data_IF_199069274793
#
_entry.id   IF_199069274793
#
_cell.length_a   1.000
_cell.length_b   1.000
_cell.length_c   1.000
_cell.angle_alpha   90.00
_cell.angle_beta   90.00
_cell.angle_gamma   90.00
#
_symmetry.space_group_name_H-M   'P 1'
#
loop_
_entity.id
_entity.type
_entity.pdbx_description
1 polymer ?
#
# COMPACT_ATOMS: atom_id res chain seq x y z
N UNK A 1 -5.95 19.52 14.36
CA UNK A 1 -6.22 19.40 13.01
C UNK A 1 -5.94 20.41 12.63
N UNK A 2 -4.59 21.14 11.64
CA UNK A 2 -4.00 21.86 11.11
C UNK A 2 -4.66 21.80 9.37
N UNK A 3 -5.74 22.66 9.24
CA UNK A 3 -6.07 21.72 8.04
C UNK A 3 -5.29 22.25 6.86
N UNK A 4 -4.33 21.25 6.45
CA UNK A 4 -3.15 21.94 5.53
C UNK A 4 -3.47 22.31 4.20
N UNK A 5 -4.67 21.41 3.46
CA UNK A 5 -5.66 22.42 2.92
C UNK A 5 -5.97 23.53 2.69
N UNK A 6 -6.37 24.14 3.96
CA UNK A 6 -7.14 25.23 3.90
C UNK A 6 -5.68 26.64 3.67
N UNK A 7 -4.58 26.55 4.29
CA UNK A 7 -3.42 26.67 4.68
C UNK A 7 -2.52 27.11 2.96
N UNK A 8 -3.00 25.72 2.12
CA UNK A 8 -2.22 26.18 1.04
C UNK A 8 -3.05 26.68 -0.18
N UNK A 9 -4.82 26.94 0.27
CA UNK A 9 -5.49 27.51 -0.73
C UNK A 9 -5.61 29.12 -0.32
N UNK A 10 -4.98 29.11 0.94
CA UNK A 10 -4.35 30.62 1.49
C UNK A 10 -3.06 31.35 0.72
N UNK A 11 -2.18 30.20 0.94
CA UNK A 11 -0.82 30.35 0.47
C UNK A 11 -0.75 30.76 -1.06
N UNK A 12 -1.74 30.75 -2.13
CA UNK A 12 -1.85 29.98 -3.19
C UNK A 12 -1.14 28.86 -4.04
N UNK A 13 -0.58 27.72 -3.05
CA UNK A 13 0.69 26.92 -3.11
C UNK A 13 -0.24 26.13 -4.73
N UNK A 14 -0.19 26.33 -5.76
CA UNK A 14 -0.37 25.70 -6.69
C UNK A 14 0.68 24.27 -6.77
N UNK A 15 0.06 22.61 -7.19
CA UNK A 15 0.55 22.02 -6.88
C UNK A 15 1.47 21.93 -8.71
N UNK A 16 2.96 22.07 -8.63
CA UNK A 16 3.45 21.81 -9.75
C UNK A 16 3.03 21.03 -10.57
N UNK A 17 2.90 20.59 -11.86
CA UNK A 17 2.30 19.39 -12.34
C UNK A 17 3.63 19.37 -13.14
N UNK A 18 4.07 17.92 -13.82
CA UNK A 18 4.76 17.30 -14.48
C UNK A 18 4.74 17.78 -16.22
N UNK A 19 5.47 18.56 -16.29
CA UNK A 19 5.50 19.55 -18.12
C UNK A 19 6.83 18.43 -19.31
N UNK A 20 6.75 17.53 -18.32
CA UNK A 20 7.09 16.73 -20.36
C UNK A 20 6.62 15.62 -20.68
N UNK A 21 7.01 14.60 -21.27
CA UNK A 21 6.11 13.55 -22.63
C UNK A 21 5.62 12.39 -21.32
N UNK A 22 4.85 11.67 -21.66
CA UNK A 22 4.83 10.58 -21.34
C UNK A 22 5.33 9.33 -21.35
N UNK A 23 6.04 9.16 -22.57
CA UNK A 23 7.50 8.50 -23.01
C UNK A 23 9.15 8.73 -22.17
N UNK A 24 9.20 10.38 -21.18
CA UNK A 24 10.07 10.03 -20.43
C UNK A 24 9.59 9.62 -19.47
N UNK A 25 8.59 9.73 -18.75
CA UNK A 25 7.47 9.18 -17.56
C UNK A 25 8.12 7.56 -17.91
N UNK A 26 7.57 6.91 -19.13
CA UNK A 26 7.36 5.68 -19.10
C UNK A 26 9.22 5.25 -19.34
N UNK A 27 10.10 5.41 -19.88
CA UNK A 27 11.97 5.20 -19.92
C UNK A 27 11.74 5.68 -18.33
N UNK A 28 11.72 6.37 -17.60
CA UNK A 28 12.14 6.46 -16.29
C UNK A 28 12.02 5.67 -15.73
N UNK A 29 10.08 5.04 -15.11
CA UNK A 29 9.52 4.24 -14.66
C UNK A 29 10.54 3.04 -14.98
N UNK A 30 10.45 2.47 -16.14
CA UNK A 30 11.41 1.40 -17.02
C UNK A 30 12.64 1.36 -16.50
N UNK A 31 13.15 2.17 -16.51
CA UNK A 31 14.85 1.79 -15.97
C UNK A 31 15.19 1.94 -14.02
N UNK A 32 13.82 2.59 -13.47
CA UNK A 32 13.99 2.72 -12.17
C UNK A 32 13.64 1.42 -11.74
N UNK A 33 12.53 0.51 -12.35
CA UNK A 33 11.63 -0.50 -11.21
C UNK A 33 12.12 -1.73 -12.15
N UNK A 34 12.53 -2.10 -13.01
CA UNK A 34 13.10 -3.14 -13.42
C UNK A 34 14.47 -3.30 -12.73
N UNK A 35 14.52 -4.23 -11.94
CA UNK A 35 15.43 -4.56 -11.15
C UNK A 35 16.20 -6.13 -12.06
N UNK A 36 17.28 -6.07 -12.61
CA UNK A 36 17.84 -7.07 -12.72
C UNK A 36 17.49 -8.62 -11.29
N UNK A 37 17.26 -9.59 -11.34
CA UNK A 37 17.19 -10.73 -10.69
C UNK A 37 18.44 -10.91 -9.80
N UNK A 38 18.77 -11.48 -8.69
CA UNK A 38 20.04 -11.18 -8.52
C UNK A 38 20.46 -12.85 -8.51
N UNK A 39 21.36 -12.53 -9.02
CA UNK A 39 22.52 -14.44 -9.27
C UNK A 39 22.27 -15.57 -8.43
N UNK A 40 22.62 -16.51 -8.45
CA UNK A 40 22.41 -18.07 -7.85
C UNK A 40 23.37 -17.31 -6.08
N UNK A 41 24.84 -17.04 -6.36
CA UNK A 41 25.49 -17.04 -5.71
C UNK A 41 25.11 -15.83 -4.56
N UNK A 42 24.40 -14.60 -5.41
CA UNK A 42 24.02 -14.00 -4.16
C UNK A 42 23.05 -14.06 -3.22
N UNK A 43 22.13 -14.94 -3.98
CA UNK A 43 21.02 -15.82 -3.48
C UNK A 43 21.11 -16.96 -2.48
N UNK A 44 22.57 -17.58 -2.06
CA UNK A 44 23.41 -18.59 -1.80
C UNK A 44 23.87 -17.87 -0.33
N UNK A 45 24.49 -17.10 -0.79
CA UNK A 45 25.50 -15.84 -0.12
C UNK A 45 24.21 -15.04 1.15
N UNK A 46 23.06 -15.01 0.54
CA UNK A 46 21.99 -14.37 1.94
C UNK A 46 20.83 -15.37 2.63
N UNK A 47 20.71 -16.47 1.87
CA UNK A 47 20.35 -18.07 2.61
C UNK A 47 21.75 -18.14 3.98
N UNK A 48 22.47 -18.27 3.29
CA UNK A 48 23.86 -18.81 4.62
C UNK A 48 23.84 -17.41 5.41
N UNK A 49 23.81 -16.27 5.05
CA UNK A 49 23.46 -14.97 6.33
C UNK A 49 22.02 -15.08 6.58
N UNK A 50 20.89 -15.83 6.56
CA UNK A 50 20.18 -15.67 6.97
C UNK A 50 19.84 -17.02 7.82
N UNK A 51 20.14 -17.90 7.38
CA UNK A 51 20.64 -19.57 8.47
C UNK A 51 21.49 -19.15 9.47
N UNK A 52 22.41 -18.07 9.88
CA UNK A 52 23.48 -17.96 10.67
C UNK A 52 22.80 -17.14 11.71
N UNK A 53 21.64 -16.21 11.63
CA UNK A 53 20.97 -15.36 12.26
C UNK A 53 20.14 -16.46 13.17
N UNK A 54 20.17 -15.51 14.96
CA UNK A 54 19.47 -16.38 15.39
C UNK A 54 17.83 -16.04 15.91
N UNK A 55 16.99 -17.27 14.86
CA UNK A 55 15.80 -16.56 14.68
C UNK A 55 14.85 -17.25 15.94
N UNK A 56 14.21 -16.42 16.88
CA UNK A 56 13.12 -16.57 17.61
C UNK A 56 11.92 -17.11 16.76
N UNK A 57 11.59 -18.58 16.60
CA UNK A 57 10.86 -18.87 16.07
C UNK A 57 9.45 -18.99 16.62
N UNK A 58 8.60 -18.72 15.77
CA UNK A 58 7.22 -18.89 16.66
C UNK A 58 6.92 -20.02 17.27
N UNK A 59 5.84 -20.05 18.41
CA UNK A 59 5.45 -21.28 18.58
C UNK A 59 4.20 -21.95 17.87
N UNK A 60 3.50 -23.27 18.50
CA UNK A 60 2.41 -23.64 17.53
C UNK A 60 1.14 -22.46 16.89
N UNK A 61 0.90 -22.13 18.84
CA UNK A 61 -0.13 -20.77 19.01
C UNK A 61 -0.05 -19.93 17.99
N UNK A 62 0.91 -19.16 17.90
CA UNK A 62 1.51 -18.29 16.74
C UNK A 62 1.16 -18.51 15.37
N UNK A 63 2.21 -19.92 15.10
CA UNK A 63 2.14 -20.39 13.81
C UNK A 63 0.09 -20.63 13.13
N UNK A 64 -0.31 -21.24 14.51
CA UNK A 64 -1.93 -21.13 14.03
C UNK A 64 -2.75 -19.92 13.54
N UNK A 65 -2.28 -18.70 14.17
CA UNK A 65 -2.86 -17.22 14.34
C UNK A 65 -2.49 -16.85 13.04
N UNK A 66 -0.64 -17.04 12.49
CA UNK A 66 -0.72 -16.19 11.23
C UNK A 66 -1.09 -17.26 10.22
N UNK A 67 -1.76 -17.98 10.37
CA UNK A 67 -2.36 -19.32 9.33
C UNK A 67 -3.41 -19.04 9.16
N UNK A 68 -4.43 -17.98 10.05
CA UNK A 68 -5.50 -18.49 10.30
C UNK A 68 -6.06 -16.86 9.40
N UNK A 69 -7.47 -16.77 9.07
CA UNK A 69 -7.99 -16.06 8.27
C UNK A 69 -8.30 -14.62 9.50
N UNK A 70 -8.33 -13.64 8.63
CA UNK A 70 -8.67 -12.35 9.50
C UNK A 70 -10.02 -12.41 10.50
N UNK A 71 -9.97 -11.88 11.84
CA UNK A 71 -11.38 -11.64 12.65
C UNK A 71 -11.90 -10.29 12.38
N UNK A 72 -13.56 -10.80 12.83
CA UNK A 72 -13.80 -9.42 12.95
C UNK A 72 -13.41 -8.17 13.53
N UNK A 73 -12.71 -8.67 14.72
CA UNK A 73 -12.07 -8.30 16.00
C UNK A 73 -10.96 -7.42 15.39
N UNK A 74 -10.08 -7.96 14.79
CA UNK A 74 -9.08 -7.47 14.28
C UNK A 74 -9.22 -6.79 13.13
N UNK A 75 -10.13 -6.66 12.36
CA UNK A 75 -11.03 -5.83 11.24
C UNK A 75 -11.63 -4.57 11.81
N UNK A 76 -12.54 -4.75 12.88
CA UNK A 76 -12.98 -3.48 13.46
C UNK A 76 -12.03 -2.71 14.60
N UNK A 77 -10.33 -3.73 14.85
CA UNK A 77 -9.87 -2.80 15.47
C UNK A 77 -9.09 -1.94 14.28
N UNK A 78 -8.65 -2.58 13.29
CA UNK A 78 -7.93 -1.64 12.42
C UNK A 78 -8.92 -0.47 11.99
N UNK A 79 -10.25 -1.13 11.52
CA UNK A 79 -11.34 0.22 11.12
C UNK A 79 -11.13 1.50 12.05
N UNK A 80 -11.13 1.44 13.17
CA UNK A 80 -11.45 1.94 14.09
C UNK A 80 -10.16 3.25 14.49
N UNK A 81 -9.19 2.19 13.99
CA UNK A 81 -7.43 3.32 14.04
C UNK A 81 -7.69 3.80 12.92
N UNK A 82 -8.23 3.30 11.79
CA UNK A 82 -8.00 4.17 10.49
C UNK A 82 -8.23 5.69 10.09
N UNK A 83 -7.25 6.12 10.20
CA UNK A 83 -7.61 7.68 9.48
C UNK A 83 -8.07 7.94 7.93
N UNK A 84 -8.93 8.59 7.81
CA UNK A 84 -9.14 8.50 6.10
C UNK A 84 -8.48 9.32 5.57
N UNK A 85 -7.69 8.47 4.10
CA UNK A 85 -6.74 8.50 3.55
C UNK A 85 -7.23 8.41 2.14
N UNK A 86 -6.63 9.00 0.81
CA UNK A 86 -7.15 8.85 -0.07
C UNK A 86 -7.28 7.71 -0.76
N UNK A 87 -8.47 7.83 -1.27
CA UNK A 87 -9.04 6.26 -1.94
C UNK A 87 -8.34 5.48 -3.15
N UNK A 88 -8.30 4.16 -3.45
CA UNK A 88 -8.48 3.85 -4.62
C UNK A 88 -9.11 4.44 -6.16
N UNK A 89 -9.17 3.54 -7.04
CA UNK A 89 -9.06 4.20 -8.28
C UNK A 89 -10.91 3.73 -8.04
N UNK A 90 -11.51 2.64 -6.69
CA UNK A 90 -12.58 2.13 -6.66
C UNK A 90 -13.71 3.77 -5.91
N UNK A 91 -12.95 4.31 -5.84
CA UNK A 91 -13.53 5.82 -4.35
C UNK A 91 -13.89 5.57 -3.25
N UNK A 92 -13.71 4.36 -3.06
CA UNK A 92 -13.77 3.51 -1.49
C UNK A 92 -12.70 4.20 -0.39
N UNK A 93 -13.37 4.61 0.83
CA UNK A 93 -12.82 5.45 1.91
C UNK A 93 -13.29 4.68 2.73
N UNK A 94 -12.42 4.72 4.10
CA UNK A 94 -12.24 3.63 5.66
C UNK A 94 -13.67 4.53 6.15
N UNK A 95 -14.24 5.74 5.78
CA UNK A 95 -15.46 6.00 6.31
C UNK A 95 -16.73 5.61 5.67
N UNK A 96 -16.55 5.00 4.56
CA UNK A 96 -17.67 3.97 4.07
C UNK A 96 -17.58 2.88 4.45
N UNK A 97 -16.53 1.91 4.51
CA UNK A 97 -16.65 0.79 5.08
C UNK A 97 -16.63 0.73 6.57
N UNK A 98 -16.40 1.69 7.64
CA UNK A 98 -17.16 2.02 8.87
C UNK A 98 -18.67 2.21 9.25
N UNK A 99 -19.10 2.99 8.23
CA UNK A 99 -20.41 3.13 7.75
C UNK A 99 -21.20 2.17 7.36
N UNK A 100 -20.49 0.93 6.39
CA UNK A 100 -21.31 -0.20 5.90
C UNK A 100 -21.02 -1.30 7.15
N UNK A 101 -19.97 -1.75 7.42
CA UNK A 101 -19.47 -2.83 8.83
C UNK A 101 -19.58 -2.65 9.77
N UNK A 102 -19.97 -1.74 10.61
CA UNK A 102 -19.53 -1.32 11.57
C UNK A 102 -19.11 -2.77 12.48
N UNK A 103 -19.74 -3.81 12.94
CA UNK A 103 -18.89 -5.04 13.34
C UNK A 103 -17.78 -5.92 13.09
N UNK A 104 -17.51 -5.72 11.53
CA UNK A 104 -16.55 -6.15 10.98
C UNK A 104 -16.63 -7.59 10.34
N UNK A 105 -18.19 -8.20 10.51
CA UNK A 105 -18.39 -9.21 9.88
C UNK A 105 -18.64 -9.71 8.47
N UNK A 106 -19.30 -8.45 7.83
CA UNK A 106 -19.33 -8.36 6.41
C UNK A 106 -17.91 -8.81 5.73
N UNK A 107 -16.53 -7.61 5.92
CA UNK A 107 -15.75 -7.39 5.88
C UNK A 107 -14.92 -8.80 6.45
N UNK A 108 -14.91 -9.65 7.46
CA UNK A 108 -14.73 -10.58 7.89
C UNK A 108 -14.89 -11.87 6.64
N UNK A 109 -16.08 -11.94 6.52
CA UNK A 109 -16.83 -12.97 5.38
C UNK A 109 -15.68 -12.59 3.96
N UNK A 110 -15.74 -11.19 3.55
CA UNK A 110 -14.83 -10.92 2.39
C UNK A 110 -13.73 -11.55 2.56
N UNK A 111 -12.83 -11.39 3.48
CA UNK A 111 -11.43 -11.55 3.77
C UNK A 111 -11.47 -13.03 4.06
N UNK A 112 -11.93 -13.59 4.52
CA UNK A 112 -12.25 -15.12 4.42
C UNK A 112 -12.21 -15.66 2.76
N UNK A 113 -12.96 -15.32 1.99
CA UNK A 113 -12.70 -15.78 0.56
C UNK A 113 -11.60 -15.53 0.22
N UNK A 114 -11.06 -13.87 0.22
CA UNK A 114 -9.53 -13.70 -0.08
C UNK A 114 -8.45 -14.23 0.46
N UNK A 115 -8.74 -14.86 1.49
CA UNK A 115 -7.88 -15.70 2.62
C UNK A 115 -7.83 -17.09 1.33
N UNK A 116 -8.55 -17.76 1.06
CA UNK A 116 -9.38 -18.84 0.48
C UNK A 116 -8.81 -18.88 -0.79
N UNK A 117 -9.52 -18.37 -1.79
CA UNK A 117 -9.35 -17.81 -3.10
C UNK A 117 -7.99 -17.10 -3.98
N UNK A 118 -7.59 -16.51 -2.69
CA UNK A 118 -6.61 -15.33 -3.31
C UNK A 118 -6.73 -14.05 -3.34
N UNK A 119 -5.79 -12.84 -3.46
CA UNK A 119 -5.83 -11.58 -3.30
C UNK A 119 -6.27 -11.35 -5.25
N UNK A 120 -7.71 -10.84 -5.12
CA UNK A 120 -7.87 -10.25 -6.57
C UNK A 120 -6.99 -9.38 -7.14
N UNK A 121 -7.16 -9.40 -8.28
CA UNK A 121 -5.95 -8.27 -9.58
C UNK A 121 -6.09 -7.18 -9.31
N UNK A 122 -7.61 -7.05 -9.08
CA UNK A 122 -8.39 -5.42 -8.83
C UNK A 122 -7.53 -4.70 -7.79
N UNK A 123 -7.46 -5.55 -6.93
CA UNK A 123 -6.50 -4.72 -5.38
C UNK A 123 -5.31 -5.00 -5.33
N UNK A 124 -4.47 -5.95 -6.35
CA UNK A 124 -3.28 -5.93 -6.78
C UNK A 124 -3.05 -4.44 -7.41
N UNK A 125 -3.56 -3.75 -8.10
CA UNK A 125 -3.73 -2.56 -8.91
C UNK A 125 -3.50 -1.36 -8.25
N UNK A 126 -2.58 -0.46 -8.39
CA UNK A 126 -2.95 0.85 -7.75
C UNK A 126 -3.09 2.04 -8.54
N UNK A 127 -3.92 3.04 -7.91
CA UNK A 127 -3.30 4.33 -9.24
C UNK A 127 -1.99 5.33 -8.74
N UNK A 128 -0.93 5.07 -9.36
CA UNK A 128 0.14 6.35 -8.83
C UNK A 128 -0.25 7.69 -9.42
N UNK A 129 0.04 8.42 -8.75
CA UNK A 129 0.13 10.48 -8.57
C UNK A 129 1.50 10.59 -8.37
N UNK A 130 2.20 11.30 -9.19
CA UNK A 130 3.63 11.81 -8.75
C UNK A 130 3.31 13.10 -8.20
N UNK A 131 3.76 13.32 -6.64
CA UNK A 131 3.87 14.55 -5.88
C UNK A 131 5.36 15.22 -6.15
N UNK A 132 5.60 16.45 -6.74
CA UNK A 132 6.92 17.37 -7.01
C UNK A 132 7.18 17.20 -5.91
N UNK A 133 8.57 17.67 -5.83
CA UNK A 133 9.32 17.64 -4.81
C UNK A 133 10.34 18.65 -5.05
N UNK A 134 11.11 18.83 -6.26
CA UNK A 134 12.36 20.03 -6.46
C UNK A 134 12.60 19.96 -7.65
N UNK A 135 12.94 21.14 -8.14
CA UNK A 135 13.70 20.60 -9.03
C UNK A 135 13.06 21.41 -10.63
N UNK A 136 13.61 20.56 -11.67
CA UNK A 136 13.36 20.84 -13.26
C UNK A 136 11.64 20.08 -13.00
N UNK A 137 10.87 20.91 -13.24
CA UNK A 137 9.48 19.77 -13.73
C UNK A 137 9.39 19.11 -14.69
N UNK A 138 9.85 19.35 -15.69
CA UNK A 138 10.24 17.96 -16.99
C UNK A 138 11.35 16.50 -16.49
N UNK A 139 11.85 16.78 -15.16
CA UNK A 139 12.27 15.60 -14.95
C UNK A 139 11.39 15.18 -13.93
N UNK A 140 11.40 14.04 -14.30
CA UNK A 140 10.69 12.80 -13.42
C UNK A 140 10.97 12.27 -11.91
N UNK A 141 12.56 12.13 -12.15
CA UNK A 141 13.22 11.84 -10.76
C UNK A 141 12.91 13.37 -9.93
N UNK A 142 12.50 14.15 -9.95
CA UNK A 142 11.94 15.55 -9.12
C UNK A 142 10.57 15.20 -8.88
N UNK A 143 10.06 14.34 -8.92
CA UNK A 143 8.39 13.60 -8.45
C UNK A 143 8.87 12.44 -7.44
N UNK A 144 7.95 12.47 -6.82
CA UNK A 144 7.64 10.86 -5.88
C UNK A 144 6.36 10.47 -6.12
N UNK A 145 6.84 9.27 -6.66
CA UNK A 145 5.25 8.03 -6.96
C UNK A 145 4.73 7.91 -5.67
N UNK A 146 3.21 8.11 -5.73
CA UNK A 146 2.45 7.98 -4.31
C UNK A 146 1.57 6.77 -4.89
N UNK A 147 1.41 5.56 -4.47
CA UNK A 147 0.59 4.56 -4.78
C UNK A 147 -0.81 4.48 -3.87
N UNK A 148 -1.74 4.96 -4.66
CA UNK A 148 -3.22 4.71 -3.95
C UNK A 148 -4.14 3.76 -4.00
N UNK A 149 -3.92 2.94 -3.21
CA UNK A 149 -4.19 1.34 -2.76
C UNK A 149 -5.69 1.13 -2.50
N UNK A 150 -6.46 0.28 -3.07
CA UNK A 150 -7.83 -0.07 -2.82
C UNK A 150 -8.05 -0.27 -1.61
N UNK A 151 -8.99 0.73 -0.82
CA UNK A 151 -9.54 0.95 0.62
C UNK A 151 -9.44 -0.44 1.36
N UNK A 152 -10.15 -1.55 0.40
CA UNK A 152 -10.15 -2.82 1.21
C UNK A 152 -8.58 -3.70 0.95
N UNK A 153 -7.92 -3.09 0.27
CA UNK A 153 -6.57 -3.78 0.44
C UNK A 153 -5.57 -3.51 1.14
N UNK A 154 -5.88 -2.11 1.80
CA UNK A 154 -5.09 -1.01 3.04
C UNK A 154 -5.38 -1.54 4.08
N UNK A 155 -6.61 -2.72 4.33
CA UNK A 155 -7.06 -2.96 5.48
C UNK A 155 -6.47 -4.42 5.75
N UNK A 156 -7.03 -5.31 4.45
CA UNK A 156 -6.19 -6.68 4.39
C UNK A 156 -4.59 -6.74 5.13
N UNK A 157 -3.70 -5.87 3.86
CA UNK A 157 -2.57 -6.12 4.08
C UNK A 157 -1.87 -5.37 5.10
N UNK A 158 -2.80 -4.71 5.94
CA UNK A 158 -2.42 -3.58 7.22
C UNK A 158 -2.73 -4.44 8.47
N UNK A 159 -3.33 -5.65 8.28
CA UNK A 159 -3.43 -6.50 9.48
C UNK A 159 -2.88 -8.14 9.79
N UNK A 160 -2.28 -8.09 8.33
CA UNK A 160 -1.17 -9.11 7.78
C UNK A 160 0.34 -8.51 8.26
#
# INVERSE_FOLDING_TARGET
FYPRRAVRKILEEESIGYTGTKDLVAAFLESTYSQTPPSTNQIDCARAHFDRCEWKNPTSEELTILSSPLSSEEIKHRLGKACNTAPGRDGLEYRHLRALDTSGHLLASIYRAVWTYGISARWKTSRTVPIYKKGDSSDYGNFRPISLLPTMYKIFSGIL
#
